data_IF_509474396026
#
_entry.id   IF_509474396026
#
_cell.length_a   1.000
_cell.length_b   1.000
_cell.length_c   1.000
_cell.angle_alpha   90.00
_cell.angle_beta   90.00
_cell.angle_gamma   90.00
#
_symmetry.space_group_name_H-M   'P 1'
#
loop_
_entity.id
_entity.type
_entity.pdbx_description
1 polymer ?
#
# COMPACT_ATOMS: atom_id res chain seq x y z
N UNK A 1 12.25 52.02 33.41
CA UNK A 1 12.59 50.53 33.67
C UNK A 1 11.49 50.27 33.02
N UNK A 2 11.40 50.25 31.98
CA UNK A 2 10.13 49.10 31.03
C UNK A 2 10.98 47.78 30.26
N UNK A 3 10.40 46.56 30.79
CA UNK A 3 10.93 45.76 30.84
C UNK A 3 9.47 44.81 29.86
N UNK A 4 9.61 44.99 28.29
CA UNK A 4 9.16 44.43 27.48
C UNK A 4 9.68 42.73 27.47
N UNK A 5 9.01 42.03 28.07
CA UNK A 5 9.03 40.76 27.56
C UNK A 5 8.40 40.22 26.37
N UNK A 6 9.09 39.82 25.49
CA UNK A 6 8.87 39.31 24.13
C UNK A 6 8.64 37.88 24.44
N UNK A 7 7.48 37.56 24.43
CA UNK A 7 7.23 35.98 24.34
C UNK A 7 7.09 35.71 22.59
N UNK A 8 8.39 34.88 22.35
CA UNK A 8 8.48 34.18 20.75
C UNK A 8 7.56 33.11 21.68
N UNK A 9 6.57 33.22 20.58
CA UNK A 9 5.48 31.93 20.05
C UNK A 9 5.79 31.56 19.00
N UNK A 10 6.94 31.14 18.77
CA UNK A 10 7.35 29.93 17.43
C UNK A 10 5.67 28.47 17.58
N UNK A 11 4.78 28.81 17.21
CA UNK A 11 4.21 27.25 16.77
C UNK A 11 4.95 26.73 15.52
N UNK A 12 5.32 25.62 16.25
CA UNK A 12 6.16 24.83 15.23
C UNK A 12 4.38 23.86 15.00
N UNK A 13 3.72 24.42 13.82
CA UNK A 13 2.94 23.64 12.92
C UNK A 13 3.40 22.55 12.52
N UNK A 14 2.97 21.08 13.32
CA UNK A 14 4.13 19.84 13.09
C UNK A 14 2.59 19.52 12.26
N UNK A 15 2.59 20.16 10.57
CA UNK A 15 1.85 20.00 9.48
C UNK A 15 2.61 18.00 9.07
N UNK A 16 2.69 17.07 9.99
CA UNK A 16 2.56 15.84 8.84
C UNK A 16 0.97 15.58 8.79
N UNK A 17 0.89 16.09 7.23
CA UNK A 17 -0.32 15.75 6.43
C UNK A 17 -1.19 14.07 6.64
N UNK A 18 -1.05 13.38 8.02
CA UNK A 18 -1.79 12.53 7.61
C UNK A 18 -2.92 12.50 7.78
N UNK A 19 -3.16 11.82 6.41
CA UNK A 19 -4.64 11.04 5.40
C UNK A 19 -5.64 10.72 6.69
N UNK A 20 -6.65 11.43 6.73
CA UNK A 20 -7.82 10.97 7.48
C UNK A 20 -8.57 10.55 6.87
N UNK A 21 -9.95 9.57 7.72
CA UNK A 21 -10.81 8.83 6.88
C UNK A 21 -11.52 8.82 5.99
N UNK A 22 -12.00 10.28 5.73
CA UNK A 22 -12.46 10.82 4.80
C UNK A 22 -11.95 10.96 3.64
N UNK A 23 -10.48 11.06 3.55
CA UNK A 23 -9.90 11.42 2.60
C UNK A 23 -9.44 9.99 1.75
N UNK A 24 -8.96 8.81 2.83
CA UNK A 24 -9.29 7.45 2.12
C UNK A 24 -10.31 7.13 1.36
N UNK A 25 -11.59 7.26 1.94
CA UNK A 25 -12.61 6.94 1.25
C UNK A 25 -12.93 7.93 0.19
N UNK A 26 -12.68 9.04 -0.20
CA UNK A 26 -12.63 9.43 -1.63
C UNK A 26 -11.20 8.98 -2.34
N UNK A 27 -10.39 8.87 -2.19
CA UNK A 27 -9.40 8.41 -3.13
C UNK A 27 -9.90 6.70 -3.20
N UNK A 28 -10.25 6.11 -2.34
CA UNK A 28 -10.79 4.98 -2.78
C UNK A 28 -11.80 4.70 -3.80
N UNK A 29 -12.84 5.57 -3.57
CA UNK A 29 -14.10 6.13 -4.93
C UNK A 29 -13.51 6.58 -6.26
N UNK A 30 -12.63 7.46 -5.95
CA UNK A 30 -11.96 7.59 -7.27
C UNK A 30 -11.23 6.98 -8.04
N UNK A 31 -10.09 6.20 -7.07
CA UNK A 31 -9.17 5.28 -7.69
C UNK A 31 -10.27 3.93 -8.15
N UNK A 32 -11.04 3.30 -7.58
CA UNK A 32 -12.06 2.36 -8.04
C UNK A 32 -12.72 2.68 -9.14
N UNK A 33 -13.45 3.90 -9.35
CA UNK A 33 -14.05 4.07 -10.88
C UNK A 33 -12.76 4.71 -11.72
N UNK A 34 -11.72 4.62 -11.99
CA UNK A 34 -10.93 4.77 -13.12
C UNK A 34 -10.48 3.70 -12.93
N UNK A 35 -10.21 2.95 -12.08
CA UNK A 35 -10.10 1.34 -12.51
C UNK A 35 -10.85 0.78 -13.61
N UNK A 36 -12.53 0.57 -13.29
CA UNK A 36 -13.43 0.52 -13.87
C UNK A 36 -13.04 0.91 -15.80
N UNK A 37 -12.89 1.85 -15.57
CA UNK A 37 -12.52 2.64 -16.70
C UNK A 37 -10.95 2.59 -17.67
N UNK A 38 -10.26 2.02 -17.02
CA UNK A 38 -8.89 1.34 -17.32
C UNK A 38 -9.20 0.27 -17.79
N UNK A 39 -9.56 -0.70 -17.19
CA UNK A 39 -10.11 -2.08 -17.41
C UNK A 39 -11.07 -2.49 -18.63
N UNK A 40 -11.61 -1.18 -18.83
CA UNK A 40 -12.78 -1.31 -19.70
C UNK A 40 -11.83 -0.87 -21.14
N UNK A 41 -10.83 -0.05 -20.85
CA UNK A 41 -9.99 0.69 -22.40
C UNK A 41 -8.55 -0.20 -22.54
N UNK A 42 -8.33 -0.86 -21.82
CA UNK A 42 -7.54 -2.44 -21.84
C UNK A 42 -8.02 -3.32 -22.30
N UNK A 43 -9.33 -4.10 -22.14
CA UNK A 43 -9.93 -4.94 -22.69
C UNK A 43 -9.22 -6.11 -21.81
N UNK A 44 -10.01 -7.62 -21.30
CA UNK A 44 -9.89 -8.56 -20.87
C UNK A 44 -8.79 -9.19 -21.14
N UNK A 45 -8.52 -9.40 -22.22
CA UNK A 45 -6.99 -9.95 -22.34
C UNK A 45 -6.16 -9.20 -23.06
N UNK A 46 -5.68 -8.40 -22.28
CA UNK A 46 -4.20 -7.03 -21.81
C UNK A 46 -3.74 -7.94 -20.29
N UNK A 47 -2.52 -8.22 -20.61
CA UNK A 47 -1.39 -8.85 -19.99
C UNK A 47 -1.12 -7.47 -18.86
N UNK A 48 -1.01 -7.98 -17.64
CA UNK A 48 -0.78 -7.29 -16.39
C UNK A 48 0.92 -7.44 -16.17
N UNK A 49 1.74 -7.05 -16.70
CA UNK A 49 2.83 -6.79 -16.65
C UNK A 49 3.53 -6.87 -15.40
N UNK A 50 3.04 -6.01 -14.23
CA UNK A 50 3.24 -6.34 -13.01
C UNK A 50 3.07 -7.55 -12.06
N UNK A 51 1.93 -8.24 -12.47
CA UNK A 51 1.76 -9.74 -12.22
C UNK A 51 1.99 -10.71 -12.91
N UNK A 52 2.66 -11.60 -13.05
CA UNK A 52 3.06 -12.46 -14.06
C UNK A 52 2.40 -13.63 -14.30
N UNK A 53 2.04 -13.49 -15.61
CA UNK A 53 1.02 -14.41 -15.65
C UNK A 53 -0.89 -14.44 -16.12
N UNK A 54 -0.91 -13.03 -15.26
CA UNK A 54 -2.47 -12.65 -15.27
C UNK A 54 -2.67 -11.75 -16.82
N UNK A 55 -3.78 -11.26 -16.61
CA UNK A 55 -4.47 -10.82 -17.62
C UNK A 55 -5.87 -10.00 -17.26
N UNK A 56 -6.26 -8.70 -17.99
CA UNK A 56 -7.25 -8.02 -17.20
C UNK A 56 -8.33 -8.53 -16.68
N UNK A 57 -9.03 -9.85 -16.96
CA UNK A 57 -10.09 -10.39 -16.54
C UNK A 57 -9.29 -11.09 -15.07
N UNK A 58 -8.39 -11.62 -14.77
CA UNK A 58 -7.87 -11.70 -13.33
C UNK A 58 -7.79 -10.39 -12.41
N UNK A 59 -6.70 -9.36 -13.09
CA UNK A 59 -7.31 -8.47 -11.95
C UNK A 59 -8.73 -8.08 -11.72
N UNK A 60 -9.11 -7.78 -12.64
CA UNK A 60 -10.70 -7.52 -12.70
C UNK A 60 -11.28 -8.80 -11.03
N UNK A 61 -10.99 -9.99 -11.98
CA UNK A 61 -11.68 -10.52 -10.57
C UNK A 61 -11.16 -10.71 -9.43
N UNK A 62 -10.07 -10.63 -9.16
CA UNK A 62 -9.08 -10.79 -8.20
C UNK A 62 -9.70 -9.51 -7.30
N UNK A 63 -10.09 -7.99 -7.74
CA UNK A 63 -10.59 -6.89 -6.91
C UNK A 63 -11.81 -6.97 -6.49
N UNK A 64 -12.83 -7.99 -7.27
CA UNK A 64 -13.84 -8.63 -7.07
C UNK A 64 -14.06 -9.09 -6.01
N UNK A 65 -12.91 -9.72 -5.77
CA UNK A 65 -12.88 -11.06 -4.58
C UNK A 65 -13.02 -10.13 -3.52
N UNK A 66 -11.44 -9.67 -3.65
CA UNK A 66 -11.51 -8.76 -2.29
C UNK A 66 -12.37 -8.00 -1.72
N UNK A 67 -12.79 -7.14 -2.66
CA UNK A 67 -13.68 -6.32 -2.41
C UNK A 67 -15.14 -6.77 -1.73
N UNK A 68 -15.15 -7.89 -2.20
CA UNK A 68 -16.00 -8.75 -1.44
C UNK A 68 -16.14 -9.32 -0.25
N UNK A 69 -15.05 -9.81 -0.47
CA UNK A 69 -14.30 -10.35 1.12
C UNK A 69 -14.20 -9.36 2.20
N UNK A 70 -13.75 -8.16 2.03
CA UNK A 70 -13.99 -6.79 3.12
C UNK A 70 -15.00 -6.33 3.40
N UNK A 71 -15.91 -6.11 2.63
CA UNK A 71 -17.44 -5.74 2.36
C UNK A 71 -18.28 -6.77 3.77
N UNK A 72 -17.93 -8.01 3.35
CA UNK A 72 -18.54 -9.31 3.99
C UNK A 72 -18.22 -9.26 5.25
N UNK A 73 -16.84 -9.19 5.68
CA UNK A 73 -16.31 -8.58 7.18
C UNK A 73 -16.53 -7.63 8.00
N UNK A 74 -17.22 -6.78 7.45
CA UNK A 74 -17.43 -4.97 8.18
C UNK A 74 -19.23 -5.42 8.16
N UNK A 75 -19.56 -5.91 6.86
CA UNK A 75 -21.05 -5.88 6.97
C UNK A 75 -21.60 -6.71 8.26
N UNK A 76 -20.69 -8.19 8.54
CA UNK A 76 -20.90 -9.17 9.38
C UNK A 76 -20.73 -8.68 11.10
N UNK A 77 -19.52 -7.90 10.98
CA UNK A 77 -18.66 -8.16 11.77
C UNK A 77 -17.86 -8.66 12.33
N UNK A 78 -17.38 -9.57 11.14
CA UNK A 78 -16.37 -10.75 11.78
C UNK A 78 -15.26 -10.28 12.08
N UNK A 79 -14.95 -11.29 13.85
CA UNK A 79 -14.25 -10.93 14.55
C UNK A 79 -13.07 -12.81 14.23
N UNK A 80 -13.80 -13.48 14.46
CA UNK A 80 -12.86 -14.96 14.84
C UNK A 80 -11.81 -15.34 13.48
N UNK A 81 -12.22 -14.48 12.24
CA UNK A 81 -11.37 -15.18 11.46
C UNK A 81 -11.96 -15.09 9.62
N UNK A 82 -10.76 -15.16 8.84
CA UNK A 82 -11.05 -14.84 7.00
C UNK A 82 -11.88 -16.23 7.09
N UNK A 83 -11.65 -17.46 7.95
CA UNK A 83 -12.73 -18.67 7.36
C UNK A 83 -14.36 -18.69 7.58
N UNK A 84 -14.63 -17.14 8.32
CA UNK A 84 -15.99 -17.11 9.01
C UNK A 84 -16.73 -16.51 7.31
N UNK A 85 -15.86 -15.88 6.36
CA UNK A 85 -16.43 -15.28 5.31
C UNK A 85 -16.47 -16.50 4.09
N UNK A 86 -17.49 -16.77 3.56
CA UNK A 86 -17.42 -18.13 2.44
C UNK A 86 -16.98 -16.46 0.50
N UNK A 87 -16.40 -17.78 0.21
CA UNK A 87 -15.77 -17.42 -0.92
C UNK A 87 -16.89 -17.41 -2.06
N UNK A 88 -16.95 -16.36 -3.27
CA UNK A 88 -17.65 -16.26 -4.14
C UNK A 88 -17.07 -17.15 -5.26
N UNK A 89 -17.72 -17.65 -6.71
CA UNK A 89 -17.54 -18.39 -7.63
C UNK A 89 -16.91 -17.25 -8.54
N UNK A 90 -16.10 -17.35 -9.64
CA UNK A 90 -16.09 -16.46 -10.48
C UNK A 90 -16.86 -16.68 -11.91
N UNK A 91 -17.11 -15.05 -12.05
CA UNK A 91 -18.13 -15.10 -13.21
C UNK A 91 -17.48 -15.44 -14.24
N UNK A 92 -18.64 -15.43 -15.56
CA UNK A 92 -18.04 -15.67 -17.02
C UNK A 92 -17.30 -14.55 -17.01
N UNK A 93 -16.85 -14.22 -18.20
CA UNK A 93 -15.75 -12.79 -18.84
C UNK A 93 -16.67 -11.68 -19.11
N UNK A 94 -18.00 -11.97 -19.65
CA UNK A 94 -18.96 -11.03 -19.78
C UNK A 94 -19.51 -10.01 -18.28
N UNK A 95 -18.86 -10.51 -17.66
CA UNK A 95 -19.67 -10.54 -16.20
C UNK A 95 -19.24 -9.60 -15.24
N UNK A 96 -17.80 -10.02 -15.68
CA UNK A 96 -16.55 -9.51 -14.59
C UNK A 96 -16.90 -8.16 -14.15
N UNK A 97 -17.12 -7.25 -14.82
CA UNK A 97 -16.63 -5.82 -15.09
C UNK A 97 -17.56 -5.31 -13.84
N UNK A 98 -19.14 -6.31 -14.38
CA UNK A 98 -20.45 -6.09 -13.64
C UNK A 98 -20.31 -6.19 -12.16
N UNK A 99 -19.80 -7.47 -11.82
CA UNK A 99 -19.57 -7.68 -10.47
C UNK A 99 -18.48 -7.11 -9.84
N UNK A 100 -17.23 -6.93 -10.19
CA UNK A 100 -16.31 -5.84 -9.46
C UNK A 100 -17.22 -4.64 -9.26
N UNK A 101 -17.67 -4.37 -9.85
CA UNK A 101 -18.45 -2.91 -9.81
C UNK A 101 -20.02 -2.60 -9.18
N UNK A 102 -20.41 -4.04 -8.70
CA UNK A 102 -21.31 -4.18 -7.84
C UNK A 102 -20.68 -4.24 -6.35
N UNK A 103 -19.31 -5.23 -6.24
CA UNK A 103 -18.79 -5.80 -5.16
C UNK A 103 -18.18 -4.01 -4.26
N UNK A 104 -17.81 -3.53 -5.31
CA UNK A 104 -17.03 -2.39 -5.07
C UNK A 104 -18.03 -1.41 -4.01
N UNK A 105 -18.94 -1.45 -5.04
CA UNK A 105 -20.47 -0.28 -4.83
C UNK A 105 -20.48 -0.91 -3.24
N UNK A 106 -20.64 -1.96 -3.03
CA UNK A 106 -20.99 -2.46 -1.32
C UNK A 106 -19.82 -2.09 -0.51
N UNK A 107 -18.94 -2.50 -0.78
CA UNK A 107 -17.90 -2.16 0.07
C UNK A 107 -17.84 -1.17 -0.31
N UNK A 108 -17.70 -0.13 -0.78
CA UNK A 108 -17.60 2.11 -0.47
C UNK A 108 -18.40 2.05 0.36
N UNK A 109 -19.89 1.66 0.34
CA UNK A 109 -21.16 1.97 0.84
C UNK A 109 -21.01 1.16 2.59
N UNK A 110 -20.67 0.47 2.75
CA UNK A 110 -20.34 -0.11 3.76
C UNK A 110 -19.33 0.39 5.21
N UNK A 111 -18.15 0.79 4.21
CA UNK A 111 -16.63 1.40 4.79
C UNK A 111 -17.49 3.11 5.32
N UNK A 112 -18.39 3.50 4.34
CA UNK A 112 -18.66 4.87 4.28
C UNK A 112 -19.76 5.07 5.62
N UNK A 113 -20.35 4.16 5.88
CA UNK A 113 -21.32 4.16 7.02
C UNK A 113 -21.12 3.57 8.51
N UNK A 114 -19.65 2.83 8.36
CA UNK A 114 -19.08 2.49 9.88
C UNK A 114 -18.02 3.25 10.24
N UNK A 115 -18.44 3.40 11.69
CA UNK A 115 -17.63 3.74 12.44
C UNK A 115 -16.05 3.13 12.44
N UNK A 116 -14.64 3.58 11.77
CA UNK A 116 -13.64 3.27 11.99
C UNK A 116 -12.77 2.78 12.83
N UNK A 117 -13.69 2.99 13.97
CA UNK A 117 -13.22 2.39 15.41
C UNK A 117 -13.61 0.66 15.75
N UNK A 118 -14.86 0.29 14.64
CA UNK A 118 -15.64 -0.30 14.79
C UNK A 118 -14.88 -1.82 14.76
N UNK A 119 -15.12 -2.67 15.91
CA UNK A 119 -13.89 -4.05 16.13
C UNK A 119 -14.15 -4.79 14.72
N UNK A 120 -13.29 -5.45 13.28
CA UNK A 120 -13.52 -6.48 12.99
C UNK A 120 -12.13 -7.20 13.45
N UNK A 121 -12.15 -8.27 12.47
CA UNK A 121 -10.86 -9.35 12.28
C UNK A 121 -10.31 -8.45 10.79
N UNK A 122 -8.56 -8.54 11.22
CA UNK A 122 -7.94 -8.14 10.00
C UNK A 122 -6.84 -9.44 10.31
N UNK A 123 -6.00 -9.67 9.03
CA UNK A 123 -4.55 -9.96 9.44
C UNK A 123 -3.39 -9.13 9.65
N UNK A 124 -3.20 -7.99 10.51
CA UNK A 124 -2.96 -7.15 10.73
C UNK A 124 -2.98 -7.18 12.39
N UNK A 125 -2.13 -6.36 13.25
CA UNK A 125 -2.40 -6.29 14.75
C UNK A 125 -3.54 -4.99 14.96
N UNK A 126 -3.90 -4.04 13.96
CA UNK A 126 -4.87 -3.33 13.77
C UNK A 126 -6.39 -3.82 13.23
N UNK A 127 -7.18 -4.35 14.38
CA UNK A 127 -8.60 -5.03 14.31
C UNK A 127 -9.34 -4.43 14.38
N UNK A 128 -9.83 -3.14 13.53
CA UNK A 128 -11.00 -2.49 12.99
C UNK A 128 -11.34 -1.99 11.56
N UNK A 129 -12.60 -1.47 11.59
CA UNK A 129 -12.36 -0.66 10.40
C UNK A 129 -11.78 0.37 9.69
N UNK A 130 -11.01 0.94 10.38
CA UNK A 130 -9.99 1.97 10.06
C UNK A 130 -9.00 1.51 9.14
N UNK A 131 -8.32 -0.04 9.92
CA UNK A 131 -7.56 -0.85 8.60
C UNK A 131 -8.02 -0.81 7.93
N UNK A 132 -9.15 -1.50 7.42
CA UNK A 132 -9.86 -1.95 6.48
C UNK A 132 -10.25 -0.57 5.27
N UNK A 133 -10.28 0.72 5.59
CA UNK A 133 -10.74 1.61 4.64
C UNK A 133 -8.96 2.21 4.29
N UNK A 134 -8.06 2.16 5.25
CA UNK A 134 -6.96 2.55 5.06
C UNK A 134 -6.39 1.54 3.64
N UNK A 135 -6.36 0.22 4.41
CA UNK A 135 -5.63 -0.88 3.21
C UNK A 135 -6.41 -1.15 1.79
N UNK A 136 -7.85 -0.81 1.95
CA UNK A 136 -8.81 -0.82 0.42
C UNK A 136 -7.97 0.21 -0.02
N UNK A 137 -7.83 1.22 0.09
CA UNK A 137 -7.59 2.45 -0.39
C UNK A 137 -6.43 2.34 -0.90
N UNK A 138 -5.21 1.81 -0.33
CA UNK A 138 -3.88 1.65 -1.10
C UNK A 138 -3.86 -0.05 -2.58
N UNK A 139 -4.53 -0.95 -1.80
CA UNK A 139 -4.87 -1.74 -2.64
C UNK A 139 -5.51 -1.53 -4.46
N UNK A 140 -6.50 -0.76 -4.04
CA UNK A 140 -7.23 -0.17 -5.16
C UNK A 140 -6.20 0.71 -6.18
N UNK A 141 -5.56 1.52 -5.49
CA UNK A 141 -4.51 2.83 -6.25
C UNK A 141 -3.57 1.82 -6.59
N UNK A 142 -2.95 0.73 -5.93
CA UNK A 142 -1.90 0.04 -6.93
C UNK A 142 -2.35 -0.65 -8.29
N UNK A 143 -3.98 -1.01 -8.15
CA UNK A 143 -4.24 -2.24 -9.18
C UNK A 143 -4.99 -0.88 -9.49
N UNK A 144 -5.34 0.16 -9.95
CA UNK A 144 -5.51 0.92 -10.42
C UNK A 144 -4.46 1.37 -11.67
N UNK A 145 -3.31 1.40 -10.85
CA UNK A 145 -2.09 2.02 -11.88
C UNK A 145 -1.62 0.69 -12.67
N UNK A 146 -1.95 -0.17 -12.36
CA UNK A 146 -1.61 -1.89 -13.03
C UNK A 146 -2.67 -1.61 -14.03
N UNK A 147 -3.61 -1.36 -14.23
CA UNK A 147 -4.80 -1.63 -15.36
C UNK A 147 -4.86 -0.37 -16.33
N UNK A 148 -4.10 1.34 -15.69
CA UNK A 148 -3.79 2.19 -16.13
C UNK A 148 -2.47 2.00 -17.25
N UNK A 149 -1.63 1.21 -16.67
CA UNK A 149 -0.38 1.11 -17.50
C UNK A 149 -1.07 -0.30 -18.59
N UNK A 150 -1.47 -1.25 -18.23
CA UNK A 150 -2.20 -2.24 -19.25
C UNK A 150 -2.89 -1.55 -20.51
N UNK A 151 -3.94 -0.20 -19.97
CA UNK A 151 -4.50 0.69 -20.83
C UNK A 151 -2.83 1.22 -21.80
N UNK A 152 -1.73 1.36 -21.80
CA UNK A 152 -1.12 1.99 -22.03
C UNK A 152 -0.44 3.97 -21.53
N UNK A 153 -1.46 4.58 -20.35
CA UNK A 153 -1.67 5.56 -19.77
C UNK A 153 -1.90 5.60 -18.60
N UNK A 154 0.03 5.27 -17.97
CA UNK A 154 0.08 4.66 -16.60
C UNK A 154 -0.05 6.64 -15.56
N UNK A 155 -1.01 6.09 -15.00
CA UNK A 155 -1.54 7.46 -14.15
C UNK A 155 -0.53 7.66 -12.70
N UNK A 156 0.24 8.29 -12.40
CA UNK A 156 1.17 7.91 -11.22
C UNK A 156 -0.06 7.85 -9.47
N UNK A 157 0.31 7.11 -8.42
CA UNK A 157 -0.18 7.44 -7.80
C UNK A 157 -0.68 8.88 -6.76
N UNK A 158 -1.60 9.38 -6.30
CA UNK A 158 -1.48 10.66 -5.37
C UNK A 158 -0.54 10.43 -4.58
N UNK A 159 0.22 11.63 -4.30
CA UNK A 159 1.38 11.61 -3.55
C UNK A 159 0.98 11.35 -2.17
N UNK A 160 0.14 12.19 -1.13
CA UNK A 160 -0.15 11.87 -0.29
C UNK A 160 -0.63 10.24 0.78
N UNK A 161 -1.72 9.58 -0.43
CA UNK A 161 -1.54 8.06 -0.43
C UNK A 161 -0.09 7.15 -0.47
N UNK A 162 0.09 7.61 -1.80
CA UNK A 162 1.89 7.12 -2.04
C UNK A 162 2.98 6.98 -0.81
N UNK A 163 2.96 8.18 -0.33
CA UNK A 163 3.31 8.47 1.00
C UNK A 163 2.82 7.41 2.06
N UNK A 164 1.54 7.21 2.56
CA UNK A 164 1.19 6.26 3.76
C UNK A 164 1.03 4.97 2.80
N UNK A 165 0.90 4.53 1.62
CA UNK A 165 1.26 3.59 1.54
C UNK A 165 2.76 2.70 1.61
N UNK A 166 3.76 3.79 1.52
CA UNK A 166 5.06 3.12 1.77
C UNK A 166 5.12 3.20 3.13
N UNK A 167 4.43 3.84 4.34
CA UNK A 167 4.53 3.52 5.73
C UNK A 167 3.68 2.22 5.89
N UNK A 168 2.24 1.97 5.48
CA UNK A 168 1.71 0.55 5.55
C UNK A 168 2.74 -0.44 5.14
N UNK A 169 3.42 -0.56 3.71
CA UNK A 169 4.27 -1.69 3.14
C UNK A 169 5.34 -1.51 4.15
N UNK A 170 6.02 -0.83 4.68
CA UNK A 170 6.53 -0.72 5.95
C UNK A 170 6.58 -1.26 6.94
N UNK A 171 4.94 -0.98 7.49
CA UNK A 171 4.88 -1.40 8.80
C UNK A 171 4.65 -3.18 8.82
N UNK A 172 4.08 -3.60 7.69
CA UNK A 172 3.29 -4.80 7.24
C UNK A 172 3.77 -5.90 6.30
N UNK A 173 4.54 -5.41 5.14
CA UNK A 173 5.22 -6.24 4.21
C UNK A 173 6.62 -6.33 4.55
N UNK A 174 7.17 -5.55 5.23
CA UNK A 174 8.80 -6.11 5.04
C UNK A 174 8.95 -7.16 6.45
N UNK A 175 8.44 -7.28 7.51
CA UNK A 175 8.82 -7.99 8.41
C UNK A 175 8.39 -9.97 7.51
N UNK A 176 7.54 -9.71 6.37
CA UNK A 176 7.69 -11.45 5.67
C UNK A 176 8.98 -11.83 4.88
N UNK A 177 9.71 -12.25 5.77
CA UNK A 177 11.14 -12.35 5.34
C UNK A 177 10.92 -13.80 3.93
N UNK A 178 10.58 -13.14 2.60
CA UNK A 178 10.55 -14.58 1.57
C UNK A 178 11.74 -15.77 2.11
N UNK A 179 11.39 -16.94 2.13
CA UNK A 179 12.03 -18.06 2.20
C UNK A 179 13.16 -18.41 1.88
N UNK A 180 14.19 -18.48 2.39
CA UNK A 180 15.49 -18.35 1.84
C UNK A 180 16.20 -17.23 1.11
N UNK A 181 15.28 -15.74 1.17
CA UNK A 181 16.20 -14.75 1.11
C UNK A 181 17.74 -14.77 1.62
N UNK A 182 17.88 -13.84 0.30
CA UNK A 182 19.59 -13.38 1.46
C UNK A 182 19.48 -12.47 2.70
N UNK A 183 20.45 -12.38 3.70
CA UNK A 183 19.83 -11.21 4.61
C UNK A 183 20.39 -9.70 4.18
N UNK A 184 19.84 -9.07 4.77
CA UNK A 184 20.29 -7.29 3.56
C UNK A 184 21.04 -6.92 4.91
N UNK A 185 22.35 -6.85 4.38
CA UNK A 185 23.71 -6.58 5.44
C UNK A 185 23.60 -5.14 5.03
N UNK A 186 23.18 -4.14 5.29
CA UNK A 186 22.81 -2.92 5.99
C UNK A 186 21.68 -1.90 5.97
N UNK A 187 21.82 -0.69 6.08
CA UNK A 187 20.45 0.29 6.62
C UNK A 187 20.11 0.69 4.94
N UNK A 188 18.94 0.85 4.81
CA UNK A 188 17.99 1.71 4.16
C UNK A 188 17.42 3.17 4.37
N UNK A 189 17.64 4.24 3.99
CA UNK A 189 16.81 5.27 4.43
C UNK A 189 16.02 5.46 2.77
N UNK A 190 14.65 5.84 2.85
CA UNK A 190 13.82 6.07 1.91
C UNK A 190 12.82 7.25 1.71
N UNK A 191 13.29 7.51 0.92
CA UNK A 191 12.65 9.36 1.12
C UNK A 191 12.00 9.92 -0.18
N UNK A 192 10.64 10.88 0.23
CA UNK A 192 10.25 11.44 -1.01
C UNK A 192 10.51 12.63 -0.95
N UNK A 193 10.21 13.25 -2.73
CA UNK A 193 10.86 14.17 -2.85
C UNK A 193 9.65 15.52 -3.28
N UNK A 194 8.41 14.56 -3.33
CA UNK A 194 7.25 15.49 -3.64
C UNK A 194 6.51 15.66 -2.28
N UNK A 195 6.21 14.99 -0.99
CA UNK A 195 5.37 15.13 -0.28
C UNK A 195 6.53 14.82 0.88
N UNK A 196 6.05 15.00 2.13
CA UNK A 196 6.60 14.75 3.45
C UNK A 196 6.63 13.21 3.48
N UNK A 197 7.90 12.32 4.19
CA UNK A 197 7.80 10.63 4.21
C UNK A 197 9.38 10.97 4.15
N UNK A 198 9.52 10.11 5.05
CA UNK A 198 11.07 9.44 5.69
C UNK A 198 11.48 8.43 6.65
N UNK A 199 11.97 7.58 5.74
CA UNK A 199 12.19 6.36 6.90
C UNK A 199 13.86 5.67 6.37
N UNK A 200 13.42 5.17 7.74
CA UNK A 200 14.77 4.63 8.08
C UNK A 200 14.51 3.03 8.49
N UNK A 201 15.36 1.85 7.58
CA UNK A 201 15.15 0.23 7.78
C UNK A 201 16.74 -0.12 8.34
N UNK A 202 16.20 -0.79 9.72
CA UNK A 202 17.45 -1.42 10.06
C UNK A 202 17.39 -3.03 10.10
N UNK A 203 18.43 -3.93 9.81
CA UNK A 203 17.84 -5.37 9.77
C UNK A 203 17.69 -5.50 11.34
N UNK A 204 17.04 -6.58 11.76
CA UNK A 204 16.73 -7.13 12.74
C UNK A 204 17.43 -8.47 13.18
N UNK A 205 17.91 -8.82 14.02
CA UNK A 205 18.76 -10.33 14.47
C UNK A 205 18.43 -10.32 15.63
N UNK A 206 17.76 -11.96 16.20
CA UNK A 206 17.72 -11.95 17.61
C UNK A 206 18.82 -13.23 17.89
N UNK A 207 19.56 -12.39 18.38
CA UNK A 207 20.77 -13.40 18.91
C UNK A 207 21.88 -13.51 18.19
N UNK A 208 23.03 -13.62 18.84
CA UNK A 208 24.69 -13.78 18.46
C UNK A 208 24.13 -14.90 17.33
N UNK A 209 24.89 -14.21 15.97
CA UNK A 209 24.70 -15.31 14.82
C UNK A 209 23.16 -15.97 14.10
N UNK A 210 22.48 -15.60 14.85
CA UNK A 210 20.92 -15.35 14.16
C UNK A 210 20.82 -14.80 12.89
N UNK A 211 20.14 -15.80 12.20
CA UNK A 211 19.36 -14.85 10.71
C UNK A 211 18.44 -14.13 11.31
N UNK A 212 18.25 -13.24 9.98
CA UNK A 212 17.34 -11.98 9.78
C UNK A 212 15.76 -11.74 9.84
N UNK A 213 15.16 -11.62 10.92
CA UNK A 213 14.06 -11.38 12.00
C UNK A 213 13.14 -10.29 11.39
N UNK A 214 13.79 -9.69 10.33
CA UNK A 214 12.64 -8.36 9.67
C UNK A 214 13.52 -7.54 9.83
N UNK A 215 12.93 -6.16 10.18
CA UNK A 215 13.25 -5.01 9.98
C UNK A 215 13.08 -3.84 11.06
N UNK A 216 13.69 -3.19 11.64
CA UNK A 216 13.58 -1.92 12.33
C UNK A 216 13.25 -0.86 11.57
N UNK A 217 11.89 -0.48 11.51
CA UNK A 217 11.50 1.01 10.55
C UNK A 217 10.97 2.39 11.42
N UNK A 218 12.17 3.18 11.39
CA UNK A 218 11.98 4.47 12.16
C UNK A 218 11.79 5.70 10.95
N UNK A 219 10.48 6.53 11.68
CA UNK A 219 9.80 7.51 10.70
C UNK A 219 10.83 8.82 10.98
N UNK A 220 11.89 8.61 10.36
CA UNK A 220 13.39 10.67 10.93
C UNK A 220 14.03 9.85 10.00
N UNK A 221 14.76 11.29 9.43
CA UNK A 221 15.58 11.28 8.64
C UNK A 221 17.09 10.56 9.44
N UNK A 222 17.47 9.60 8.97
CA UNK A 222 19.03 8.79 9.12
C UNK A 222 19.96 8.61 7.85
N UNK A 223 21.32 8.68 7.79
CA UNK A 223 21.77 8.52 6.80
C UNK A 223 21.63 6.47 6.81
N UNK A 224 21.88 6.20 5.78
CA UNK A 224 21.73 5.00 5.26
C UNK A 224 22.79 4.27 4.66
N UNK A 225 23.16 3.04 4.52
CA UNK A 225 24.25 2.72 4.15
C UNK A 225 23.83 2.62 2.00
N UNK A 226 22.28 2.36 2.00
CA UNK A 226 21.81 3.31 0.28
C UNK A 226 20.31 3.72 1.03
N UNK A 227 20.73 4.63 0.30
CA UNK A 227 19.72 5.63 -0.28
C UNK A 227 18.21 5.49 -1.37
N UNK A 228 17.31 5.34 -1.24
CA UNK A 228 16.19 5.08 -1.88
C UNK A 228 15.31 6.47 -2.06
N UNK A 229 15.78 7.47 -3.26
CA UNK A 229 14.67 8.81 -3.45
C UNK A 229 13.90 9.01 -4.57
N UNK A 230 12.98 9.40 -4.40
CA UNK A 230 12.12 9.62 -5.63
C UNK A 230 10.44 10.11 -5.39
N UNK A 231 9.65 10.52 -6.25
CA UNK A 231 8.39 10.95 -5.90
C UNK A 231 7.19 9.79 -5.00
N UNK A 232 6.69 9.61 -4.02
CA UNK A 232 5.79 8.80 -3.34
C UNK A 232 5.51 7.61 -4.22
N UNK A 233 4.72 8.35 -5.26
CA UNK A 233 4.34 7.01 -6.30
C UNK A 233 5.39 6.24 -7.06
N UNK A 234 6.52 6.86 -7.07
CA UNK A 234 7.03 5.96 -7.77
C UNK A 234 7.98 5.17 -6.81
N UNK A 235 8.39 5.52 -5.71
CA UNK A 235 9.08 4.57 -4.16
C UNK A 235 7.83 3.84 -4.23
N UNK A 236 6.52 3.92 -3.52
CA UNK A 236 5.39 2.93 -3.76
C UNK A 236 5.39 1.76 -4.64
N UNK A 237 5.41 2.05 -5.64
CA UNK A 237 5.35 1.37 -6.97
C UNK A 237 6.86 0.61 -7.24
N UNK A 238 7.67 1.26 -6.86
CA UNK A 238 9.15 0.07 -6.48
C UNK A 238 9.03 -0.95 -5.64
N UNK A 239 8.75 -0.67 -4.59
CA UNK A 239 8.35 -1.26 -2.85
C UNK A 239 7.74 -2.13 -3.28
N UNK A 240 6.82 -2.46 -4.69
CA UNK A 240 5.74 -3.20 -5.22
C UNK A 240 5.91 -3.93 -6.14
N UNK A 241 7.43 -3.44 -6.59
CA UNK A 241 7.87 -4.52 -7.91
C UNK A 241 6.97 -4.10 -8.67
N UNK A 242 6.07 -3.19 -8.87
CA UNK A 242 5.74 -2.47 -9.91
C UNK A 242 6.57 -1.90 -11.19
N UNK A 243 7.57 -1.08 -10.28
CA UNK A 243 8.40 -0.26 -11.26
C UNK A 243 9.82 -0.89 -11.15
N UNK A 244 11.24 -0.98 -12.11
CA UNK A 244 12.11 -1.25 -11.79
C UNK A 244 13.15 0.16 -10.26
N UNK A 245 13.11 -0.52 -9.43
CA UNK A 245 14.29 0.24 -8.71
C UNK A 245 15.23 1.21 -9.50
N UNK A 246 15.56 0.94 -10.96
CA UNK A 246 16.72 1.62 -11.31
C UNK A 246 15.83 3.00 -12.10
N UNK A 247 14.67 3.04 -11.81
CA UNK A 247 13.76 4.32 -12.33
C UNK A 247 13.64 5.44 -11.09
N UNK A 248 13.90 5.15 -9.45
CA UNK A 248 14.36 6.26 -8.63
C UNK A 248 15.67 5.85 -8.44
N UNK A 249 15.84 7.33 -7.81
CA UNK A 249 17.41 7.85 -7.46
C UNK A 249 17.95 6.76 -6.21
N UNK A 250 19.07 6.18 -6.48
CA UNK A 250 19.26 4.73 -5.50
C UNK A 250 20.88 5.30 -5.27
N UNK A 251 21.00 5.37 -3.83
CA UNK A 251 22.68 6.29 -3.63
C UNK A 251 23.02 5.39 -2.91
N UNK A 252 24.25 5.58 -2.67
CA UNK A 252 24.81 4.64 -1.68
C UNK A 252 25.24 3.26 -2.13
N UNK A 253 25.01 1.72 -1.30
CA UNK A 253 25.63 0.31 -2.04
C UNK A 253 23.97 -0.02 -2.67
N UNK A 254 24.15 -0.17 -4.17
CA UNK A 254 22.86 -0.57 -4.64
C UNK A 254 21.89 -1.97 -4.39
N UNK A 255 23.22 -3.14 -4.44
CA UNK A 255 22.99 -4.73 -3.33
C UNK A 255 22.45 -4.22 -2.66
N UNK A 256 22.65 -3.33 -1.17
CA UNK A 256 21.59 -3.36 0.17
C UNK A 256 20.08 -3.15 -0.98
N UNK A 257 19.64 -2.33 -1.56
CA UNK A 257 18.46 -2.06 -2.18
C UNK A 257 17.64 -3.34 -2.48
N UNK A 258 18.69 -3.68 -3.33
CA UNK A 258 17.81 -4.97 -4.57
C UNK A 258 17.77 -6.40 -3.40
N UNK A 259 18.49 -6.75 -2.40
CA UNK A 259 18.33 -7.56 -1.49
C UNK A 259 17.21 -6.66 -0.58
N UNK A 260 17.05 -6.11 -0.38
CA UNK A 260 15.65 -5.24 0.48
C UNK A 260 14.42 -5.88 0.00
N UNK A 261 14.37 -5.47 -1.95
CA UNK A 261 13.36 -5.82 -2.40
C UNK A 261 13.15 -7.07 -2.88
N UNK A 262 14.06 -8.15 -2.98
CA UNK A 262 14.14 -9.51 -2.82
C UNK A 262 13.96 -10.65 -1.66
N UNK A 263 14.01 -10.02 -0.52
CA UNK A 263 13.63 -10.24 0.60
C UNK A 263 12.18 -10.32 1.40
N UNK A 264 11.32 -9.26 1.08
CA UNK A 264 10.26 -9.22 0.90
C UNK A 264 9.16 -10.13 0.16
N UNK A 265 7.94 -10.47 1.21
CA UNK A 265 7.27 -11.60 0.36
C UNK A 265 6.19 -10.76 0.22
N UNK A 266 5.72 -10.75 -1.36
CA UNK A 266 4.49 -10.02 -1.74
C UNK A 266 3.25 -11.12 -2.44
N UNK A 267 3.53 -12.35 -1.73
CA UNK A 267 2.37 -13.69 -2.52
C UNK A 267 1.39 -13.63 -1.26
#
# INVERSE_FOLDING_TARGET
MDHSEHMDHSEHMDHSEHMDHSDYLATLGRDGAAFAEAARAAGLNAPIASCPGWVMADLIWHLAEVDYFWASVVSHRVTGGSQEVARIERVGDEQLLAAYETHFAQLLAVLSRTDPTTPVWTWSAQHDVGFVVRRMAHETAVHRWDADTAAGRPIPIDAALASDGIDEFLTHFVDDIAMGAASVAGSVHIHCTDVAGEWTLRPKHSGVGATQDGFEVTREHAKGDCALRGTASDLLLALWRRMSIGSIDVIGDADVAARLLASTNLD
#
